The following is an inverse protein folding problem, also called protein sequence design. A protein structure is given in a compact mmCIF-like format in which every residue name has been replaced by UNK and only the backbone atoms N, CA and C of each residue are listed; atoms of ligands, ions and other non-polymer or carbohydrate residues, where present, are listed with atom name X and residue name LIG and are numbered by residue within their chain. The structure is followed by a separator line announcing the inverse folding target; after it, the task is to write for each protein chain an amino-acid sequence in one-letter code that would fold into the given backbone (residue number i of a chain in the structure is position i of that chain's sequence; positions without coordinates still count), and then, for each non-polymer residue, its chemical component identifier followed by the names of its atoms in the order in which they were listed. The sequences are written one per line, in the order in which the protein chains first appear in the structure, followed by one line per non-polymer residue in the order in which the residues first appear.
data_IF_924464790140
#
_entry.id   IF_924464790140
#
_cell.length_a   1.000
_cell.length_b   1.000
_cell.length_c   1.000
_cell.angle_alpha   90.00
_cell.angle_beta   90.00
_cell.angle_gamma   90.00
#
_symmetry.space_group_name_H-M   'P 1'
#
loop_
_entity.id
_entity.type
_entity.pdbx_description
1 polymer ?
#
# COMPACT_ATOMS: atom_id res chain seq x y z
N UNK A 1 10.21 9.18 -1.16
CA UNK A 1 9.22 8.75 -2.14
C UNK A 1 8.33 7.90 -1.40
N UNK A 2 6.97 8.17 -2.12
CA UNK A 2 5.60 7.70 -1.78
C UNK A 2 5.21 6.79 -2.63
N UNK A 3 4.62 5.44 -2.62
CA UNK A 3 4.33 4.34 -3.32
C UNK A 3 2.62 4.05 -3.03
N UNK A 4 1.46 4.95 -3.21
CA UNK A 4 0.46 4.44 -2.92
C UNK A 4 -0.24 3.27 -2.94
N UNK A 5 -0.76 2.43 -2.26
CA UNK A 5 -1.55 1.28 -3.01
C UNK A 5 -2.60 0.86 -1.79
N UNK A 6 -3.37 0.37 -2.54
CA UNK A 6 -4.65 -0.54 -1.86
C UNK A 6 -3.99 -1.77 -1.17
N UNK A 7 -3.09 -2.30 -1.07
CA UNK A 7 -2.72 -3.63 -0.56
C UNK A 7 -2.83 -4.38 -1.27
N UNK A 8 -2.91 -6.00 -1.41
CA UNK A 8 -3.09 -7.19 -1.90
C UNK A 8 -1.77 -7.02 -3.22
N UNK A 9 -0.40 -7.13 -2.27
CA UNK A 9 0.50 -6.55 -3.67
C UNK A 9 0.78 -7.74 -4.23
N UNK A 10 1.18 -6.73 -5.22
CA UNK A 10 1.84 -8.18 -5.77
C UNK A 10 3.72 -7.61 -7.52
N UNK A 11 3.84 -8.26 -7.86
CA UNK A 11 4.86 -8.09 -8.79
C UNK A 11 5.32 -6.29 -9.35
N UNK A 12 3.89 -5.96 -10.19
CA UNK A 12 3.49 -4.71 -10.35
C UNK A 12 3.84 -3.54 -9.06
N UNK A 13 3.30 -3.73 -8.23
CA UNK A 13 3.41 -3.11 -7.21
C UNK A 13 5.02 -2.80 -6.52
N UNK A 14 5.92 -3.88 -6.25
CA UNK A 14 6.94 -4.33 -6.08
C UNK A 14 8.30 -3.57 -7.00
N UNK A 15 7.61 -3.48 -8.62
CA UNK A 15 8.66 -2.58 -9.45
C UNK A 15 8.64 -1.37 -9.22
N UNK A 16 7.20 -0.97 -9.04
CA UNK A 16 7.47 0.58 -8.32
C UNK A 16 8.22 1.15 -7.08
N UNK A 17 8.38 0.08 -5.83
CA UNK A 17 8.91 0.32 -5.06
C UNK A 17 10.48 0.20 -5.50
N UNK A 18 10.56 -0.67 -5.67
CA UNK A 18 12.54 -0.92 -6.49
C UNK A 18 12.69 0.03 -7.69
N UNK A 19 11.87 0.69 -8.17
CA UNK A 19 12.14 1.78 -9.15
C UNK A 19 12.19 2.97 -7.89
N UNK A 20 11.32 3.31 -7.36
CA UNK A 20 11.20 4.28 -5.59
C UNK A 20 13.22 4.47 -5.01
N UNK A 21 13.32 2.93 -5.24
CA UNK A 21 14.18 2.96 -4.74
C UNK A 21 15.47 3.16 -4.80
N UNK A 22 15.65 3.56 -6.33
CA UNK A 22 16.62 4.15 -7.05
C UNK A 22 17.14 5.17 -7.16
N UNK A 23 15.89 6.17 -6.49
CA UNK A 23 16.22 7.55 -6.27
C UNK A 23 17.08 7.83 -5.21
N UNK A 24 18.39 8.72 -5.44
CA UNK A 24 18.96 8.54 -4.31
C UNK A 24 18.62 9.55 -3.50
N UNK A 25 19.02 9.08 -2.04
CA UNK A 25 19.17 9.50 -0.84
C UNK A 25 17.38 9.18 -0.60
N UNK A 26 16.59 8.54 -1.29
CA UNK A 26 15.15 8.47 -1.17
C UNK A 26 14.78 7.62 0.32
N UNK A 27 14.09 8.04 0.78
CA UNK A 27 13.40 7.32 2.21
C UNK A 27 12.24 6.65 1.07
N UNK A 28 11.91 5.44 1.22
CA UNK A 28 10.34 4.77 0.31
C UNK A 28 9.67 4.88 1.57
N UNK A 29 8.37 5.05 1.64
CA UNK A 29 6.95 5.16 2.28
C UNK A 29 6.22 4.29 1.30
N UNK A 30 5.73 3.36 1.48
CA UNK A 30 4.57 2.40 1.22
C UNK A 30 3.10 2.80 2.48
N UNK A 31 2.29 3.46 1.19
CA UNK A 31 1.01 3.48 1.88
C UNK A 31 0.17 2.09 2.15
N UNK A 32 -1.02 1.33 2.25
CA UNK A 32 -2.07 0.34 2.08
C UNK A 32 -2.85 1.05 2.74
N UNK A 33 -3.88 1.46 1.94
CA UNK A 33 -5.41 1.46 2.87
C UNK A 33 -6.54 1.61 1.25
N UNK A 34 -7.08 0.53 1.59
CA UNK A 34 -8.54 0.22 0.91
C UNK A 34 -9.13 1.47 0.76
N UNK A 35 -9.23 2.68 -0.13
CA UNK A 35 -10.06 4.00 -0.19
C UNK A 35 -11.52 3.57 -0.20
N UNK A 36 -12.57 3.63 1.03
CA UNK A 36 -14.10 3.45 0.32
C UNK A 36 -14.30 4.43 -0.99
N UNK A 37 -13.92 5.91 -0.92
CA UNK A 37 -14.12 6.88 -1.45
C UNK A 37 -14.10 6.31 -2.66
N UNK A 38 -13.24 5.66 -3.17
CA UNK A 38 -13.07 4.98 -4.52
C UNK A 38 -14.48 3.72 -5.20
N UNK A 39 -15.05 3.55 -3.90
CA UNK A 39 -16.00 2.45 -4.49
C UNK A 39 -17.36 3.35 -4.57
N UNK A 40 -17.88 2.73 -5.49
CA UNK A 40 -19.52 3.01 -6.14
C UNK A 40 -20.55 2.27 -5.19
N UNK A 41 -21.84 2.28 -4.83
CA UNK A 41 -22.58 1.48 -4.05
C UNK A 41 -23.01 0.50 -5.09
N UNK A 42 -22.53 -0.83 -4.76
CA UNK A 42 -22.20 -2.08 -5.30
C UNK A 42 -20.98 -2.35 -5.46
N UNK A 43 -20.44 -1.57 -5.64
CA UNK A 43 -19.13 -2.23 -6.18
C UNK A 43 -18.49 -3.00 -4.50
N UNK A 44 -17.25 -4.23 -4.64
CA UNK A 44 -16.89 -5.07 -3.51
C UNK A 44 -15.58 -4.51 -2.89
N UNK A 45 -16.28 -3.44 -1.96
CA UNK A 45 -15.46 -2.46 -0.59
C UNK A 45 -14.80 -3.73 0.50
N UNK A 46 -15.83 -4.38 0.50
CA UNK A 46 -16.41 -5.76 1.51
C UNK A 46 -15.41 -6.96 1.01
N UNK A 47 -15.13 -7.25 -0.29
CA UNK A 47 -14.85 -8.13 -0.95
C UNK A 47 -13.55 -8.06 -1.23
N UNK A 48 -12.77 -6.80 -1.33
CA UNK A 48 -11.49 -6.24 -1.42
C UNK A 48 -10.15 -6.87 -0.95
N UNK A 49 -9.25 -7.67 -1.36
CA UNK A 49 -8.60 -8.34 -0.79
C UNK A 49 -7.36 -7.95 0.39
N UNK A 50 -7.66 -8.13 1.57
CA UNK A 50 -6.99 -7.54 2.57
C UNK A 50 -6.08 -8.41 3.14
N UNK A 51 -4.46 -8.32 2.90
CA UNK A 51 -3.67 -9.59 3.10
C UNK A 51 -2.32 -8.30 4.00
N UNK A 52 -3.08 -8.07 5.09
CA UNK A 52 -1.75 -6.93 5.63
C UNK A 52 -0.35 -7.88 5.31
N UNK A 53 -0.63 -8.95 6.10
CA UNK A 53 0.63 -9.67 7.06
C UNK A 53 1.38 -10.37 5.61
N UNK A 54 1.01 -10.93 4.50
CA UNK A 54 1.77 -10.73 3.21
C UNK A 54 2.35 -10.00 2.55
N UNK A 55 1.47 -8.49 2.62
CA UNK A 55 1.98 -8.03 1.75
C UNK A 55 3.29 -6.68 3.17
N UNK A 56 2.86 -6.68 4.47
CA UNK A 56 4.40 -6.56 5.07
C UNK A 56 5.19 -7.27 4.98
N UNK A 57 5.38 -8.56 4.60
CA UNK A 57 6.20 -9.67 4.26
C UNK A 57 7.21 -9.26 3.44
N UNK A 58 6.09 -9.09 1.91
CA UNK A 58 6.69 -8.34 0.77
C UNK A 58 7.70 -7.60 0.77
N UNK A 59 7.00 -5.69 1.23
CA UNK A 59 7.40 -4.96 1.82
C UNK A 59 9.21 -4.90 2.69
N UNK A 60 9.47 -5.87 3.54
CA UNK A 60 10.02 -6.32 4.14
C UNK A 60 11.10 -6.74 3.79
N UNK A 61 10.86 -7.49 2.26
CA UNK A 61 12.01 -8.00 1.78
C UNK A 61 12.07 -7.23 0.63
N UNK A 62 11.59 -6.63 0.29
CA UNK A 62 11.59 -5.19 -0.61
C UNK A 62 12.55 -4.22 0.30
N UNK A 63 13.09 -4.25 1.54
CA UNK A 63 13.64 -3.20 2.31
C UNK A 63 13.04 -2.12 2.22
N UNK A 64 11.22 -1.40 2.43
CA UNK A 64 10.89 -0.55 2.65
C UNK A 64 11.14 -0.51 3.98
N UNK A 65 10.81 0.79 4.29
CA UNK A 65 11.47 1.48 5.76
C UNK A 65 9.99 1.61 6.81
N UNK A 66 9.13 2.67 5.89
CA UNK A 66 7.70 2.88 6.90
C UNK A 66 6.63 2.67 6.16
N UNK A 67 5.75 1.40 6.25
CA UNK A 67 4.35 1.29 5.66
C UNK A 67 3.26 2.32 6.83
N UNK A 68 2.73 2.78 5.81
CA UNK A 68 1.18 3.71 6.64
C UNK A 68 0.18 3.05 6.53
N UNK A 69 -0.45 2.49 7.66
CA UNK A 69 -1.84 1.44 7.28
C UNK A 69 -2.60 2.19 7.53
N UNK A 70 -3.56 2.91 8.00
CA UNK A 70 -4.80 4.09 8.41
C UNK A 70 -5.74 3.36 8.32
N UNK A 71 -6.83 3.37 9.20
CA UNK A 71 -8.06 3.04 9.71
C UNK A 71 -8.78 4.06 8.91
N UNK A 72 -10.07 3.33 8.28
CA UNK A 72 -10.87 5.01 7.87
C UNK A 72 -11.32 5.64 8.14
N UNK A 73 -11.41 5.94 9.62
CA UNK A 73 -11.61 6.72 10.95
C UNK A 73 -10.58 7.31 11.03
N UNK A 74 -9.15 6.88 10.99
CA UNK A 74 -8.01 7.95 10.57
C UNK A 74 -7.75 8.63 9.85
N UNK A 75 -8.25 8.21 8.78
CA UNK A 75 -8.18 9.23 7.16
C UNK A 75 -9.29 10.27 7.29
N UNK A 76 -11.01 9.61 8.06
CA UNK A 76 -12.04 10.42 7.39
C UNK A 76 -12.74 10.43 8.80
N UNK A 77 -11.75 11.49 10.14
CA UNK A 77 -12.71 11.99 11.09
C UNK A 77 -13.89 12.37 11.16
#
# INVERSE_FOLDING_TARGET
VLVPTMGALHDGHLTLIRAAKRVPGAVVVVSIFVNPLQFAAGEDLDAYPRTLDDDLAALGAEGVEIVFTPTADDMYP
#
